data_IF_751570901725
#
_entry.id   IF_751570901725
#
_cell.length_a   1.000
_cell.length_b   1.000
_cell.length_c   1.000
_cell.angle_alpha   90.00
_cell.angle_beta   90.00
_cell.angle_gamma   90.00
#
_symmetry.space_group_name_H-M   'P 1'
#
loop_
_entity.id
_entity.type
_entity.pdbx_description
1 polymer ?
#
# COMPACT_ATOMS: atom_id res chain seq x y z
N UNK A 1 4.59 -8.49 -6.52
CA UNK A 1 5.04 -8.13 -5.68
C UNK A 1 5.33 -8.02 -4.34
N UNK A 2 6.22 -8.42 -3.59
CA UNK A 2 5.97 -8.04 -2.17
C UNK A 2 5.72 -7.10 -1.11
N UNK A 3 5.16 -6.79 -0.06
CA UNK A 3 4.78 -6.15 0.45
C UNK A 3 5.52 -4.42 0.83
N UNK A 4 6.80 -5.23 0.57
CA UNK A 4 8.07 -4.15 0.71
C UNK A 4 8.11 -3.29 -0.50
N UNK A 5 8.37 -4.06 -1.52
CA UNK A 5 8.54 -3.60 -2.71
C UNK A 5 7.51 -2.78 -3.32
N UNK A 6 6.31 -2.93 -2.96
CA UNK A 6 5.16 -1.95 -2.80
C UNK A 6 5.14 -0.60 -2.43
N UNK A 7 5.87 -0.97 -0.74
CA UNK A 7 5.91 0.36 -0.10
C UNK A 7 7.12 1.29 -0.65
N UNK A 8 8.04 0.52 -1.55
CA UNK A 8 9.28 0.94 -1.54
C UNK A 8 8.92 1.84 -2.96
N UNK A 9 7.69 1.15 -3.60
CA UNK A 9 7.29 2.08 -5.00
C UNK A 9 6.38 3.48 -4.86
N UNK A 10 5.46 3.02 -3.18
CA UNK A 10 5.09 4.29 -2.92
C UNK A 10 5.67 5.61 -2.83
N UNK A 11 6.74 5.02 -1.84
CA UNK A 11 7.46 6.35 -1.24
C UNK A 11 8.56 6.94 -2.46
N UNK A 12 8.83 5.82 -3.38
CA UNK A 12 9.55 6.29 -4.46
C UNK A 12 8.32 7.67 -4.94
N UNK A 13 7.03 7.16 -5.47
CA UNK A 13 6.34 8.48 -6.20
C UNK A 13 6.00 9.11 -5.28
N UNK A 14 5.85 9.43 -4.06
CA UNK A 14 5.71 10.04 -2.70
C UNK A 14 6.70 11.57 -2.88
N UNK A 15 8.12 10.54 -2.83
CA UNK A 15 9.14 11.44 -3.03
C UNK A 15 9.18 12.42 -4.55
N UNK A 16 8.95 12.00 -5.38
CA UNK A 16 9.35 12.22 -6.97
C UNK A 16 7.41 13.45 -6.94
N UNK A 17 6.84 13.28 -6.28
CA UNK A 17 5.22 14.17 -6.40
C UNK A 17 6.16 15.04 -5.70
N UNK A 18 6.90 15.03 -4.84
CA UNK A 18 6.98 16.34 -3.56
C UNK A 18 8.59 17.36 -4.51
N UNK A 19 8.93 16.71 -4.95
CA UNK A 19 10.08 17.08 -5.69
C UNK A 19 10.07 18.06 -6.98
N UNK A 20 9.29 17.23 -7.60
CA UNK A 20 9.09 17.09 -9.39
C UNK A 20 7.65 17.26 -9.87
N UNK A 21 6.60 16.58 -9.01
CA UNK A 21 5.48 16.09 -9.40
C UNK A 21 5.24 14.83 -9.88
N UNK A 22 4.41 14.33 -10.18
CA UNK A 22 3.67 13.33 -10.96
C UNK A 22 3.12 13.24 -12.20
N UNK A 23 3.25 13.01 -13.03
CA UNK A 23 2.46 12.29 -14.29
C UNK A 23 1.24 11.98 -14.15
N UNK A 24 0.27 12.29 -14.80
CA UNK A 24 -0.66 11.60 -14.94
C UNK A 24 -0.90 10.34 -14.74
N UNK A 25 -0.39 9.29 -15.65
CA UNK A 25 0.24 8.29 -15.37
C UNK A 25 0.58 7.63 -14.02
N UNK A 26 1.51 8.08 -13.51
CA UNK A 26 2.23 7.93 -12.21
C UNK A 26 1.73 7.93 -11.10
N UNK A 27 0.90 9.43 -11.25
CA UNK A 27 -0.63 9.55 -10.21
C UNK A 27 -1.60 8.04 -10.43
N UNK A 28 -2.22 8.01 -11.40
CA UNK A 28 -2.56 6.69 -11.44
C UNK A 28 -2.32 5.38 -10.77
N UNK A 29 -0.90 5.02 -11.10
CA UNK A 29 0.11 3.92 -10.87
C UNK A 29 0.07 4.23 -9.16
N UNK A 30 -0.01 5.46 -8.46
CA UNK A 30 0.38 5.52 -7.22
C UNK A 30 -0.71 5.18 -6.89
N UNK A 31 -2.06 5.38 -7.13
CA UNK A 31 -3.38 5.21 -6.33
C UNK A 31 -3.72 3.60 -6.28
N UNK A 32 -3.44 2.75 -7.55
CA UNK A 32 -3.41 1.58 -7.65
C UNK A 32 -2.52 0.66 -6.78
N UNK A 33 -1.52 1.25 -6.45
CA UNK A 33 -0.55 0.78 -5.41
C UNK A 33 -0.82 1.24 -4.01
N UNK A 34 -1.73 1.65 -3.84
CA UNK A 34 -2.16 2.43 -2.36
C UNK A 34 -3.39 1.47 -1.87
N UNK A 35 -3.96 1.34 -3.10
CA UNK A 35 -5.58 0.49 -2.69
C UNK A 35 -4.98 -0.80 -2.74
N UNK A 36 -4.09 -1.49 -3.28
CA UNK A 36 -3.69 -2.62 -3.43
C UNK A 36 -2.73 -3.19 -1.59
N UNK A 37 -1.69 -2.02 -1.27
CA UNK A 37 -1.59 -1.95 0.00
C UNK A 37 -2.23 -2.02 0.98
N UNK A 38 -3.55 -1.24 1.29
CA UNK A 38 -4.60 -1.09 2.35
C UNK A 38 -5.01 -2.08 1.91
N UNK A 39 -5.92 -3.18 0.89
CA UNK A 39 -6.67 -4.45 0.83
C UNK A 39 -5.57 -5.22 1.63
N UNK A 40 -4.43 -6.13 1.26
CA UNK A 40 -3.22 -6.36 1.65
C UNK A 40 -3.19 -6.42 3.40
N UNK A 41 -3.04 -5.23 3.71
CA UNK A 41 -2.60 -4.93 5.06
C UNK A 41 -4.43 -4.66 5.99
N UNK A 42 -5.52 -4.61 5.35
CA UNK A 42 -7.05 -5.17 5.43
C UNK A 42 -6.90 -6.37 5.94
N UNK A 43 -6.59 -7.47 4.53
CA UNK A 43 -6.68 -8.79 5.18
C UNK A 43 -5.78 -9.32 5.94
N UNK A 44 -4.60 -8.74 6.41
CA UNK A 44 -3.54 -9.53 7.53
C UNK A 44 -4.52 -9.11 8.48
N UNK A 45 -4.75 -7.78 8.46
CA UNK A 45 -5.78 -7.33 9.75
C UNK A 45 -6.62 -8.04 10.52
N UNK A 46 -7.34 -8.75 9.42
CA UNK A 46 -8.60 -8.98 9.97
C UNK A 46 -8.35 -10.81 10.48
N UNK A 47 -6.75 -11.12 9.69
CA UNK A 47 -6.70 -12.94 10.34
C UNK A 47 -6.17 -12.51 11.51
N UNK A 48 -5.38 -11.49 12.09
CA UNK A 48 -4.89 -11.66 13.16
C UNK A 48 -6.19 -10.86 14.28
N UNK A 49 -7.36 -10.44 13.55
CA UNK A 49 -8.15 -10.14 14.81
C UNK A 49 -9.12 -11.61 14.34
N UNK A 50 -9.49 -12.48 13.86
CA UNK A 50 -9.78 -13.31 13.69
C UNK A 50 -9.14 -14.36 14.89
N UNK A 51 -7.74 -14.47 14.39
CA UNK A 51 -7.07 -15.44 15.85
C UNK A 51 -7.17 -14.81 17.31
N UNK A 52 -7.29 -13.81 17.51
CA UNK A 52 -7.39 -13.28 18.63
C UNK A 52 -8.83 -13.41 19.45
N UNK A 53 -10.03 -13.42 18.33
CA UNK A 53 -11.34 -14.08 18.75
C UNK A 53 -11.01 -15.48 19.43
N UNK A 54 -10.89 -16.14 18.45
CA UNK A 54 -10.63 -17.37 18.68
C UNK A 54 -9.80 -18.73 19.79
N UNK A 55 -9.68 -17.44 20.77
CA UNK A 55 -8.51 -17.92 21.61
C UNK A 55 -9.09 -17.27 22.59
N UNK A 56 -10.30 -16.46 22.85
CA UNK A 56 -11.03 -16.16 24.23
C UNK A 56 -12.24 -17.12 24.38
#
# INVERSE_FOLDING_TARGET
MKLEELTARINYLYKKSKEEGLTEEEKKEQQELRKDYIDRVKNNFRTQISQVSKKS
#
